data_IF_278290230326
#
_entry.id   IF_278290230326
#
_cell.length_a   1.000
_cell.length_b   1.000
_cell.length_c   1.000
_cell.angle_alpha   90.00
_cell.angle_beta   90.00
_cell.angle_gamma   90.00
#
_symmetry.space_group_name_H-M   'P 1'
#
loop_
_entity.id
_entity.type
_entity.pdbx_description
1 polymer ?
#
# COMPACT_ATOMS: atom_id res chain seq x y z
N UNK A 1 19.72 -12.48 33.24
CA UNK A 1 18.20 -12.93 31.67
C UNK A 1 17.56 -13.93 32.53
N UNK A 2 16.27 -13.09 31.94
CA UNK A 2 15.26 -13.94 31.61
C UNK A 2 14.04 -12.48 30.61
N UNK A 3 14.50 -13.54 29.38
CA UNK A 3 13.26 -12.47 28.37
C UNK A 3 11.84 -13.02 28.05
N UNK A 4 11.22 -11.81 28.77
CA UNK A 4 9.78 -11.76 28.44
C UNK A 4 9.46 -11.92 26.81
N UNK A 5 9.13 -12.91 26.36
CA UNK A 5 9.17 -12.41 24.40
C UNK A 5 7.16 -12.62 24.99
N UNK A 6 6.99 -11.90 24.93
CA UNK A 6 5.40 -11.39 24.57
C UNK A 6 5.32 -12.03 23.48
N UNK A 7 4.84 -13.29 22.71
CA UNK A 7 4.09 -13.47 22.09
C UNK A 7 2.60 -13.26 21.82
N UNK A 8 2.50 -11.78 20.65
CA UNK A 8 1.30 -11.45 20.16
C UNK A 8 0.88 -12.59 19.17
N UNK A 9 0.22 -13.55 19.22
CA UNK A 9 -0.72 -14.06 18.60
C UNK A 9 -1.16 -13.18 17.71
N UNK A 10 -1.07 -12.09 16.71
CA UNK A 10 -2.11 -12.50 15.28
C UNK A 10 -2.63 -13.26 14.96
N UNK A 11 -2.97 -14.44 14.91
CA UNK A 11 -4.14 -15.30 14.26
C UNK A 11 -5.43 -14.45 14.30
N UNK A 12 -5.22 -14.36 12.97
CA UNK A 12 -6.90 -13.95 12.71
C UNK A 12 -6.61 -12.99 11.39
N UNK A 13 -6.99 -13.62 10.32
CA UNK A 13 -7.72 -13.17 9.28
C UNK A 13 -6.91 -12.46 8.34
N UNK A 14 -5.99 -13.43 7.66
CA UNK A 14 -5.47 -12.76 6.04
C UNK A 14 -5.62 -13.59 5.36
N UNK A 15 -6.14 -14.49 5.44
CA UNK A 15 -6.46 -15.45 3.97
C UNK A 15 -8.23 -15.14 3.60
N UNK A 16 -8.52 -14.13 3.37
CA UNK A 16 -10.13 -13.71 2.80
C UNK A 16 -9.91 -12.66 1.76
N UNK A 17 -8.80 -11.95 1.43
CA UNK A 17 -8.67 -10.86 0.47
C UNK A 17 -8.29 -11.71 -0.89
N UNK A 18 -9.21 -12.07 -1.64
CA UNK A 18 -8.93 -12.65 -3.12
C UNK A 18 -8.38 -11.61 -3.69
N UNK A 19 -6.91 -11.15 -3.78
CA UNK A 19 -6.36 -10.31 -4.70
C UNK A 19 -6.61 -10.33 -6.37
N UNK A 20 -6.93 -11.56 -6.18
CA UNK A 20 -7.22 -11.93 -7.65
C UNK A 20 -8.70 -11.89 -8.43
N UNK A 21 -9.64 -10.69 -8.80
CA UNK A 21 -10.60 -11.12 -9.53
C UNK A 21 -10.89 -9.34 -10.33
N UNK A 22 -9.85 -9.35 -11.67
CA UNK A 22 -10.37 -8.62 -12.76
C UNK A 22 -9.96 -9.22 -13.75
N UNK A 23 -10.40 -10.41 -13.93
CA UNK A 23 -10.65 -10.38 -16.04
C UNK A 23 -12.03 -9.29 -16.41
N UNK A 24 -11.54 -8.04 -16.80
CA UNK A 24 -12.69 -7.55 -17.64
C UNK A 24 -11.67 -6.79 -18.87
N UNK A 25 -11.41 -7.53 -20.11
CA UNK A 25 -10.89 -7.01 -20.97
C UNK A 25 -11.66 -6.37 -22.20
N UNK A 26 -11.04 -5.19 -22.40
CA UNK A 26 -11.63 -4.71 -23.53
C UNK A 26 -13.23 -3.90 -23.75
N UNK A 27 -13.32 -2.29 -23.93
CA UNK A 27 -13.06 -1.87 -24.83
C UNK A 27 -14.37 -0.11 -24.91
N UNK A 28 -13.51 0.63 -25.55
CA UNK A 28 -14.17 1.82 -25.18
C UNK A 28 -13.52 2.98 -23.89
N UNK A 29 -13.10 4.07 -24.04
CA UNK A 29 -12.59 5.14 -23.20
C UNK A 29 -13.42 5.32 -21.89
N UNK A 30 -13.56 4.60 -20.93
CA UNK A 30 -14.42 4.91 -19.75
C UNK A 30 -13.27 5.79 -19.12
N UNK A 31 -12.88 6.73 -18.61
CA UNK A 31 -12.74 7.78 -17.67
C UNK A 31 -12.73 6.39 -15.92
N UNK A 32 -11.94 6.27 -15.56
CA UNK A 32 -12.64 5.62 -14.37
C UNK A 32 -13.24 6.59 -13.70
N UNK A 33 -14.47 6.58 -12.81
CA UNK A 33 -14.86 7.14 -12.44
C UNK A 33 -14.68 7.56 -11.05
N UNK A 34 -14.60 8.62 -10.52
CA UNK A 34 -14.52 9.44 -9.38
C UNK A 34 -14.81 8.37 -8.02
N UNK A 35 -15.20 7.59 -7.91
CA UNK A 35 -15.65 6.54 -7.19
C UNK A 35 -14.79 5.27 -7.44
N UNK A 36 -13.84 5.09 -8.12
CA UNK A 36 -12.75 3.86 -8.68
C UNK A 36 -11.60 4.49 -8.15
N UNK A 37 -11.13 5.88 -8.14
CA UNK A 37 -10.06 6.34 -7.98
C UNK A 37 -10.27 6.38 -6.29
N UNK A 38 -10.90 6.51 -5.54
CA UNK A 38 -11.31 6.51 -4.23
C UNK A 38 -11.01 5.39 -3.83
N UNK A 39 -11.66 4.57 -4.33
CA UNK A 39 -11.70 3.02 -3.90
C UNK A 39 -9.81 2.37 -3.96
N UNK A 40 -9.41 3.21 -4.98
CA UNK A 40 -8.07 2.68 -5.58
C UNK A 40 -7.28 3.02 -4.33
N UNK A 41 -7.21 4.44 -4.31
CA UNK A 41 -6.82 5.79 -2.68
C UNK A 41 -6.79 4.77 -1.39
N UNK A 42 -7.97 4.31 -1.05
CA UNK A 42 -8.24 3.50 0.22
C UNK A 42 -7.66 2.26 -0.15
N UNK A 43 -7.40 1.61 -1.02
CA UNK A 43 -6.64 0.36 -0.74
C UNK A 43 -5.85 0.86 -1.04
N UNK A 44 -5.15 1.56 -1.23
CA UNK A 44 -3.52 1.77 -1.31
C UNK A 44 -3.07 2.11 0.30
N UNK A 45 -3.98 3.43 0.83
CA UNK A 45 -3.62 3.26 2.48
C UNK A 45 -4.09 2.23 2.77
N UNK A 46 -4.74 1.03 2.96
CA UNK A 46 -5.29 0.34 3.64
C UNK A 46 -4.19 -0.88 3.81
N UNK A 47 -3.64 -1.18 2.50
CA UNK A 47 -2.33 -2.39 2.23
C UNK A 47 -0.97 -1.40 2.57
N UNK A 48 -0.87 -0.27 2.89
CA UNK A 48 0.47 -0.03 3.18
C UNK A 48 0.32 0.82 4.85
N UNK A 49 -0.93 0.77 5.76
CA UNK A 49 -1.16 0.85 7.03
C UNK A 49 -0.50 -0.58 7.14
N UNK A 50 -1.05 -1.34 6.78
CA UNK A 50 -0.83 -3.13 7.25
C UNK A 50 0.72 -3.54 6.80
N UNK A 51 1.28 -3.23 6.02
CA UNK A 51 2.53 -3.23 5.64
C UNK A 51 3.26 -2.42 7.13
N UNK A 52 3.33 -1.18 7.18
CA UNK A 52 3.48 -0.47 8.11
C UNK A 52 3.54 -0.90 9.57
N UNK A 53 2.54 -1.98 9.85
CA UNK A 53 2.08 -2.13 10.98
C UNK A 53 2.80 -3.26 11.26
N UNK A 54 2.92 -4.12 10.38
CA UNK A 54 3.62 -5.48 10.42
C UNK A 54 5.34 -5.45 9.76
N UNK A 55 5.79 -4.20 9.37
CA UNK A 55 7.06 -3.87 9.73
C UNK A 55 7.80 -3.38 11.00
N UNK A 56 6.86 -2.82 11.59
CA UNK A 56 7.22 -2.58 12.61
C UNK A 56 7.23 -2.94 13.59
N UNK A 57 6.55 -4.57 13.81
CA UNK A 57 7.19 -5.45 15.09
C UNK A 57 7.72 -6.76 14.24
N UNK A 58 8.17 -6.49 13.24
CA UNK A 58 9.59 -7.32 12.84
C UNK A 58 8.84 -8.39 12.47
N UNK A 59 7.80 -8.56 11.57
CA UNK A 59 6.72 -9.04 10.82
C UNK A 59 7.56 -9.77 9.63
N UNK A 60 6.61 -10.73 8.72
CA UNK A 60 6.75 -11.64 7.68
C UNK A 60 7.31 -10.41 6.20
N UNK A 61 8.81 -10.28 5.96
CA UNK A 61 9.54 -9.73 5.20
C UNK A 61 8.29 -10.21 3.72
N UNK A 62 8.07 -11.50 3.61
CA UNK A 62 7.45 -11.96 2.48
C UNK A 62 6.20 -10.92 2.74
N UNK A 63 5.37 -11.23 3.36
CA UNK A 63 4.02 -10.71 3.52
C UNK A 63 4.00 -9.20 2.92
N UNK A 64 5.08 -8.48 4.13
CA UNK A 64 5.49 -7.21 3.72
C UNK A 64 5.21 -6.75 2.49
N UNK A 65 6.18 -7.35 1.90
CA UNK A 65 6.48 -6.73 0.46
C UNK A 65 5.19 -7.52 -0.70
N UNK A 66 4.61 -8.63 -0.42
CA UNK A 66 3.22 -8.73 -0.96
C UNK A 66 2.48 -7.81 -0.83
N UNK A 67 2.10 -7.13 0.48
CA UNK A 67 1.10 -5.76 1.02
C UNK A 67 1.34 -4.43 -0.18
N UNK A 68 3.53 -4.59 -0.04
CA UNK A 68 3.64 -3.16 -0.77
C UNK A 68 3.22 -3.62 -2.47
N UNK A 69 3.93 -4.87 -2.86
CA UNK A 69 3.63 -4.66 -4.71
C UNK A 69 1.82 -4.59 -4.81
N UNK A 70 1.29 -4.93 -3.99
CA UNK A 70 -0.17 -4.98 -4.35
C UNK A 70 -1.19 -3.69 -3.89
N UNK A 71 -0.04 -2.46 -3.39
CA UNK A 71 -0.37 -1.45 -3.25
C UNK A 71 -0.32 -0.52 -4.51
N UNK A 72 1.00 -0.87 -4.56
CA UNK A 72 2.01 -0.38 -6.24
C UNK A 72 1.26 -0.88 -7.50
N UNK A 73 0.03 -1.53 -7.60
CA UNK A 73 -0.57 -1.81 -8.51
C UNK A 73 -1.85 -1.63 -8.15
N UNK A 74 -2.76 -1.32 -7.44
CA UNK A 74 -3.36 -0.51 -7.14
C UNK A 74 -3.30 0.83 -7.34
N UNK A 75 -2.16 1.33 -6.97
CA UNK A 75 -1.67 2.89 -7.03
C UNK A 75 -1.55 3.11 -9.21
N UNK A 76 -1.62 2.12 -9.46
CA UNK A 76 -1.81 2.46 -10.94
C UNK A 76 -2.81 3.05 -11.86
N UNK A 77 -4.20 2.76 -10.97
CA UNK A 77 -5.29 2.99 -11.37
C UNK A 77 -5.72 4.40 -10.72
N UNK A 78 -5.05 4.72 -10.06
CA UNK A 78 -5.23 6.14 -9.56
C UNK A 78 -4.93 7.37 -10.87
N UNK A 79 -5.72 7.47 -11.52
CA UNK A 79 -5.69 8.59 -12.84
C UNK A 79 -6.42 10.08 -12.48
N UNK A 80 -6.03 10.82 -13.21
CA UNK A 80 -6.64 12.52 -13.36
C UNK A 80 -5.44 13.47 -12.83
N UNK A 81 -5.88 14.45 -13.90
CA UNK A 81 -5.06 15.67 -13.55
C UNK A 81 -4.98 16.30 -12.11
N UNK A 82 -5.81 16.57 -11.43
CA UNK A 82 -5.97 17.23 -10.21
C UNK A 82 -4.93 16.28 -9.19
N UNK A 83 -4.41 15.32 -9.31
CA UNK A 83 -3.51 14.10 -8.57
C UNK A 83 -2.01 14.62 -8.56
N UNK A 84 -2.00 14.77 -10.34
CA UNK A 84 -0.55 15.42 -10.78
C UNK A 84 0.74 15.06 -9.85
N UNK A 85 1.53 16.06 -9.40
CA UNK A 85 2.45 15.74 -8.71
C UNK A 85 2.32 14.97 -7.28
N UNK A 86 1.46 15.40 -6.56
CA UNK A 86 1.29 14.67 -5.21
C UNK A 86 1.19 13.13 -5.51
N UNK A 87 0.65 12.74 -6.74
CA UNK A 87 0.88 11.47 -6.99
C UNK A 87 1.73 10.41 -7.36
N UNK A 88 2.80 11.29 -8.24
CA UNK A 88 4.03 10.92 -8.05
C UNK A 88 5.16 10.66 -6.71
N UNK A 89 4.62 12.09 -6.08
CA UNK A 89 5.49 11.78 -5.11
C UNK A 89 5.03 10.66 -4.21
N UNK A 90 3.52 10.44 -4.01
CA UNK A 90 3.39 9.59 -3.21
C UNK A 90 3.92 8.18 -4.25
N UNK A 91 3.74 7.56 -5.63
CA UNK A 91 4.03 6.55 -5.63
C UNK A 91 5.55 6.19 -5.86
N UNK A 92 6.50 7.60 -5.64
CA UNK A 92 7.68 7.55 -5.58
C UNK A 92 8.30 6.92 -4.06
N UNK A 93 7.51 7.43 -2.66
CA UNK A 93 7.75 7.05 -1.54
C UNK A 93 7.33 5.68 -1.57
N UNK A 94 6.19 5.23 -2.05
CA UNK A 94 5.67 3.86 -2.26
C UNK A 94 6.35 2.73 -2.78
N UNK A 95 7.33 3.23 -4.02
CA UNK A 95 8.44 2.27 -4.82
C UNK A 95 9.92 2.52 -3.64
N UNK A 96 10.01 3.94 -2.77
CA UNK A 96 11.63 3.82 -1.92
C UNK A 96 10.52 2.58 -0.62
N UNK A 97 9.72 2.91 -0.17
CA UNK A 97 8.68 1.73 0.69
C UNK A 97 9.35 -0.15 0.59
N UNK A 98 9.05 0.07 -0.82
CA UNK A 98 9.29 -1.87 -1.34
C UNK A 98 10.76 -1.64 -1.46
N UNK A 99 11.18 -1.28 -2.21
CA UNK A 99 12.67 -1.19 -2.18
C UNK A 99 13.48 -1.29 -0.66
N UNK A 100 13.07 -0.23 0.11
CA UNK A 100 13.42 -0.62 1.42
C UNK A 100 13.35 -1.35 2.14
N UNK A 101 12.07 -2.07 2.12
CA UNK A 101 11.66 -3.36 2.83
C UNK A 101 12.67 -4.62 2.10
N UNK A 102 12.36 -4.49 0.39
CA UNK A 102 13.17 -5.95 -0.35
C UNK A 102 14.86 -5.72 0.16
N UNK A 103 15.61 -4.61 -0.09
CA UNK A 103 16.67 -4.05 0.80
C UNK A 103 17.27 -4.46 2.28
N UNK A 104 16.56 -4.40 2.94
CA UNK A 104 16.78 -4.06 4.10
C UNK A 104 17.35 -3.32 5.26
N UNK A 105 16.76 -2.08 4.16
CA UNK A 105 17.41 -0.82 4.86
C UNK A 105 16.39 -0.10 6.10
N UNK A 106 17.89 0.56 6.50
CA UNK A 106 16.80 0.98 7.87
C UNK A 106 15.65 1.92 8.25
N UNK A 107 15.76 2.72 6.88
CA UNK A 107 14.98 4.03 6.78
C UNK A 107 13.27 3.25 5.76
N UNK A 108 13.23 2.01 5.87
CA UNK A 108 11.97 1.67 5.58
C UNK A 108 10.82 1.89 6.11
N UNK A 109 10.72 1.69 7.62
CA UNK A 109 9.62 2.73 8.09
C UNK A 109 8.83 3.70 8.09
N UNK A 110 10.07 4.78 7.67
CA UNK A 110 9.34 6.06 7.49
C UNK A 110 8.99 6.25 6.06
N UNK A 111 9.77 5.56 5.04
CA UNK A 111 9.34 5.30 3.69
C UNK A 111 7.49 4.78 3.44
N UNK A 112 7.35 3.84 4.46
CA UNK A 112 6.20 3.54 4.67
C UNK A 112 5.09 4.41 4.90
N UNK A 113 5.26 4.89 6.11
CA UNK A 113 4.82 6.09 6.52
C UNK A 113 4.34 7.12 5.25
N UNK A 114 5.46 7.44 5.05
CA UNK A 114 5.76 8.70 3.81
C UNK A 114 4.30 8.08 2.80
N UNK A 115 5.02 7.14 2.55
CA UNK A 115 3.69 6.83 1.35
C UNK A 115 2.10 6.11 1.84
N UNK A 116 2.01 6.16 2.91
CA UNK A 116 0.76 6.19 3.58
C UNK A 116 0.22 7.61 4.13
N UNK A 117 0.77 8.69 4.22
CA UNK A 117 0.22 9.73 4.39
C UNK A 117 -0.53 10.63 3.01
N UNK A 118 0.47 10.30 1.82
CA UNK A 118 0.88 10.40 0.25
C UNK A 118 -0.86 10.19 -0.02
N UNK A 119 -1.27 8.63 0.27
CA UNK A 119 -2.50 8.12 -0.04
C UNK A 119 -3.56 9.64 0.50
N UNK A 120 -3.39 9.34 1.94
CA UNK A 120 -4.06 10.49 2.96
C UNK A 120 -4.32 11.89 2.07
N UNK A 121 -3.38 12.27 1.77
CA UNK A 121 -3.46 13.52 0.91
C UNK A 121 -4.12 13.65 -0.37
N UNK A 122 -3.82 12.66 -1.08
CA UNK A 122 -4.57 11.96 -2.08
C UNK A 122 -5.97 12.08 -1.90
N UNK A 123 -6.41 11.45 -0.93
CA UNK A 123 -7.56 11.16 -0.76
C UNK A 123 -8.49 12.50 -0.22
N UNK A 124 -7.92 13.60 0.33
CA UNK A 124 -8.62 15.29 0.19
C UNK A 124 -9.13 15.91 -1.24
N UNK A 125 -8.41 14.87 -2.28
CA UNK A 125 -8.24 15.58 -2.96
C UNK A 125 -9.76 15.48 -4.54
N UNK A 126 -10.29 14.30 -3.99
CA UNK A 126 -11.68 13.89 -4.05
C UNK A 126 -12.77 13.99 -3.10
#
# INVERSE_FOLDING_TARGET
MKKFLSAVMIAGSVLGMSVFSTAAIAQGGTMLSFADIAKAIDNCEKLLTKAGELNAVGGDKELIMKLLKAARQASKEITGDNFGADLDFTQDKLKRAYFGVKKGKDNRQESIAEAVKGFQILKTMI
#
